data_IF_315529639771
#
_entry.id   IF_315529639771
#
_cell.length_a   1.000
_cell.length_b   1.000
_cell.length_c   1.000
_cell.angle_alpha   90.00
_cell.angle_beta   90.00
_cell.angle_gamma   90.00
#
_symmetry.space_group_name_H-M   'P 1'
#
loop_
_entity.id
_entity.type
_entity.pdbx_description
1 polymer ?
#
# COMPACT_ATOMS: atom_id res chain seq x y z
N UNK A 1 6.39 19.28 -4.19
CA UNK A 1 6.77 18.05 -4.32
C UNK A 1 8.61 18.00 -4.43
N UNK A 2 9.21 17.50 -3.33
CA UNK A 2 10.40 17.51 -3.23
C UNK A 2 11.07 16.06 -2.17
N UNK A 3 12.46 16.18 -3.04
CA UNK A 3 13.05 14.88 -2.61
C UNK A 3 13.66 15.23 -1.25
N UNK A 4 13.46 14.07 -0.20
CA UNK A 4 13.74 14.13 0.88
C UNK A 4 15.02 13.41 1.44
N UNK A 5 15.74 12.91 0.40
CA UNK A 5 16.62 11.74 0.14
C UNK A 5 16.58 10.78 1.31
N UNK A 6 17.12 9.76 1.36
CA UNK A 6 17.15 8.23 2.46
C UNK A 6 17.11 8.35 3.32
N UNK A 7 16.68 7.54 3.94
CA UNK A 7 16.61 7.42 5.78
C UNK A 7 17.68 6.26 5.67
N UNK A 8 18.36 6.97 7.05
CA UNK A 8 19.60 5.90 7.70
C UNK A 8 19.35 4.55 7.75
N UNK A 9 20.20 3.76 6.67
CA UNK A 9 20.02 1.83 6.74
C UNK A 9 21.22 1.13 7.35
N UNK A 10 20.99 0.47 8.24
CA UNK A 10 21.78 -0.43 8.47
C UNK A 10 22.12 -1.94 7.90
N UNK A 11 22.52 -2.04 6.63
CA UNK A 11 22.31 -3.36 5.89
C UNK A 11 22.98 -4.55 6.77
N UNK A 12 23.37 -4.83 7.92
CA UNK A 12 23.58 -5.34 8.61
C UNK A 12 23.12 -5.97 10.01
N UNK A 13 22.02 -4.97 10.08
CA UNK A 13 20.76 -4.58 11.44
C UNK A 13 19.76 -4.54 10.60
N UNK A 14 18.08 -5.28 9.98
CA UNK A 14 17.24 -4.75 9.89
C UNK A 14 16.64 -3.83 10.88
N UNK A 15 16.62 -4.00 12.24
CA UNK A 15 16.52 -3.87 13.53
C UNK A 15 16.88 -2.75 13.89
N UNK A 16 17.94 -2.35 13.52
CA UNK A 16 19.09 -1.05 13.74
C UNK A 16 18.55 0.11 12.43
N UNK A 17 17.41 -0.07 11.78
CA UNK A 17 17.13 0.62 10.69
C UNK A 17 15.71 0.99 10.74
N UNK A 18 14.97 0.67 12.06
CA UNK A 18 13.35 1.12 11.88
C UNK A 18 13.14 1.81 12.42
N UNK A 19 13.49 2.08 13.87
CA UNK A 19 13.78 4.06 14.38
C UNK A 19 14.50 4.74 13.13
N UNK A 20 15.52 4.64 12.80
CA UNK A 20 16.01 5.80 11.55
C UNK A 20 14.73 6.29 10.74
N UNK A 21 14.14 5.32 10.23
CA UNK A 21 12.83 5.34 8.89
C UNK A 21 11.59 6.04 9.41
N UNK A 22 11.12 5.56 10.77
CA UNK A 22 10.23 6.17 11.42
C UNK A 22 10.23 7.08 11.76
N UNK A 23 11.95 7.86 12.20
CA UNK A 23 11.90 9.19 12.52
C UNK A 23 11.51 9.68 11.57
N UNK A 24 12.47 10.17 10.21
CA UNK A 24 12.26 10.46 8.93
C UNK A 24 10.81 10.49 8.45
N UNK A 25 10.13 9.62 8.61
CA UNK A 25 9.01 9.37 7.79
C UNK A 25 7.93 10.06 8.44
N UNK A 26 7.95 10.15 10.16
CA UNK A 26 7.99 11.29 11.45
C UNK A 26 7.66 12.90 11.00
N UNK A 27 9.02 12.97 10.62
CA UNK A 27 9.02 14.43 10.62
C UNK A 27 8.86 15.15 9.38
N UNK A 28 8.32 14.28 8.09
CA UNK A 28 8.14 14.62 7.06
C UNK A 28 6.52 14.80 7.25
N UNK A 29 6.08 13.84 7.91
CA UNK A 29 4.36 13.53 8.39
C UNK A 29 4.00 15.11 9.34
N UNK A 30 4.91 15.40 10.10
CA UNK A 30 5.09 16.88 11.47
C UNK A 30 4.42 17.81 10.45
N UNK A 31 5.53 18.08 9.12
CA UNK A 31 5.35 19.28 8.22
C UNK A 31 4.13 19.62 7.96
N UNK A 32 3.08 18.35 7.77
CA UNK A 32 1.88 18.30 6.96
C UNK A 32 1.62 18.13 5.28
N UNK A 33 2.91 17.53 5.21
CA UNK A 33 3.25 16.83 3.75
C UNK A 33 2.73 15.33 3.89
N UNK A 34 2.22 14.69 2.34
CA UNK A 34 2.16 13.61 2.27
C UNK A 34 3.43 12.81 1.87
N UNK A 35 4.40 11.94 2.89
CA UNK A 35 5.54 11.18 2.56
C UNK A 35 4.60 9.91 1.46
N UNK A 36 5.93 9.69 0.54
CA UNK A 36 5.92 9.12 -0.67
C UNK A 36 7.10 7.91 -0.30
N UNK A 37 6.93 6.91 0.32
CA UNK A 37 8.51 5.99 0.61
C UNK A 37 8.55 5.28 -0.73
N UNK A 38 9.93 5.21 -0.98
CA UNK A 38 9.98 4.11 -1.74
C UNK A 38 11.14 3.59 -1.26
N UNK A 39 10.63 2.17 -1.11
CA UNK A 39 11.31 1.58 -0.33
C UNK A 39 12.59 0.39 -0.36
N UNK A 40 12.83 -0.74 -0.09
CA UNK A 40 13.34 -1.26 0.06
C UNK A 40 12.17 -2.92 0.10
N UNK A 41 12.49 -3.74 0.89
CA UNK A 41 11.43 -4.87 1.41
C UNK A 41 10.28 -4.56 2.12
N UNK A 42 9.30 -5.19 1.82
CA UNK A 42 7.97 -4.69 3.15
C UNK A 42 8.39 -4.68 4.50
N UNK A 43 9.22 -4.97 5.10
CA UNK A 43 9.82 -4.86 6.26
C UNK A 43 9.54 -3.37 7.01
N UNK A 44 9.64 -2.29 6.06
CA UNK A 44 9.31 -1.01 5.84
C UNK A 44 8.05 -0.23 6.61
N UNK A 45 6.94 -1.44 6.24
CA UNK A 45 5.62 -0.96 6.75
C UNK A 45 5.31 -0.67 8.02
N UNK A 46 6.08 -1.32 8.93
CA UNK A 46 6.24 -1.14 10.66
C UNK A 46 6.19 0.12 10.89
N UNK A 47 7.88 0.85 10.60
CA UNK A 47 8.14 2.03 10.74
C UNK A 47 7.39 3.05 9.89
N UNK A 48 6.99 2.83 8.50
CA UNK A 48 6.23 3.85 8.16
C UNK A 48 4.98 4.19 8.43
N UNK A 49 3.87 3.32 8.39
CA UNK A 49 2.39 3.49 9.18
C UNK A 49 2.48 3.31 10.42
N UNK A 50 3.83 3.27 11.35
CA UNK A 50 3.84 3.82 12.67
C UNK A 50 4.09 5.37 12.88
N UNK A 51 4.94 6.16 12.30
CA UNK A 51 5.22 6.96 11.85
C UNK A 51 3.63 7.84 11.40
N UNK A 52 2.94 7.55 10.69
CA UNK A 52 1.94 8.03 10.58
C UNK A 52 0.87 8.19 11.89
N UNK A 53 1.18 7.01 12.35
CA UNK A 53 0.33 6.41 14.40
C UNK A 53 0.54 7.67 14.98
N UNK A 54 1.80 8.21 15.11
CA UNK A 54 2.70 9.02 15.74
C UNK A 54 2.38 10.80 15.97
N UNK A 55 1.68 10.97 14.80
CA UNK A 55 1.52 12.24 13.93
C UNK A 55 -0.16 11.99 14.17
N UNK A 56 -0.33 11.67 13.56
CA UNK A 56 -2.38 11.16 13.48
C UNK A 56 -3.40 10.64 14.37
N UNK A 57 -2.53 9.75 15.68
CA UNK A 57 -2.96 8.98 16.97
C UNK A 57 -3.36 7.68 16.42
N UNK A 58 -2.41 7.04 17.19
CA UNK A 58 -2.63 5.53 17.55
C UNK A 58 -4.56 5.18 17.17
N UNK A 59 -4.81 4.26 16.79
CA UNK A 59 -6.53 3.77 16.58
C UNK A 59 -6.95 4.67 15.50
N UNK A 60 -6.34 5.88 14.41
CA UNK A 60 -6.72 6.36 13.81
C UNK A 60 -6.39 6.61 12.70
N UNK A 61 -5.53 5.54 12.04
CA UNK A 61 -5.31 5.69 11.11
C UNK A 61 -5.61 3.92 10.87
N UNK A 62 -5.82 3.72 9.17
CA UNK A 62 -6.27 2.27 8.27
C UNK A 62 -5.01 2.47 7.59
N UNK A 63 -4.68 0.86 7.09
CA UNK A 63 -3.56 0.78 5.96
C UNK A 63 -4.64 0.09 5.40
N UNK A 64 -4.27 0.69 3.70
CA UNK A 64 -4.77 -0.35 2.23
C UNK A 64 -3.82 -0.87 2.15
N UNK A 65 -3.50 -2.20 2.05
CA UNK A 65 -2.48 -2.80 1.57
C UNK A 65 -2.86 -4.15 0.54
N UNK A 66 -1.57 -3.25 -0.27
CA UNK A 66 -2.04 -4.23 -1.83
C UNK A 66 -0.81 -5.16 -2.01
N UNK A 67 -0.75 -6.45 -1.89
CA UNK A 67 -0.04 -7.19 -1.28
C UNK A 67 -0.45 -8.75 -2.20
N UNK A 68 0.62 -9.56 -2.67
CA UNK A 68 0.35 -10.96 -3.30
C UNK A 68 0.30 -11.97 -1.32
N UNK A 69 0.92 -11.16 -0.36
CA UNK A 69 0.83 -11.93 1.30
C UNK A 69 0.58 -11.42 2.29
N UNK A 70 0.44 -11.74 3.12
CA UNK A 70 -0.70 -11.50 4.48
C UNK A 70 0.32 -10.83 4.89
N UNK A 71 1.89 -10.97 5.37
CA UNK A 71 2.83 -10.40 6.46
C UNK A 71 2.35 -10.11 7.49
N UNK A 72 1.54 -10.71 7.94
CA UNK A 72 0.85 -11.19 9.50
C UNK A 72 1.21 -11.98 9.95
N UNK A 73 2.84 -12.15 9.94
CA UNK A 73 4.13 -13.80 10.41
C UNK A 73 4.02 -13.58 12.01
N UNK A 74 4.50 -14.23 12.82
CA UNK A 74 4.64 -14.29 14.38
C UNK A 74 6.07 -13.67 13.95
N UNK A 75 6.97 -14.61 13.16
CA UNK A 75 8.48 -14.03 13.37
C UNK A 75 8.86 -14.93 11.56
N UNK A 76 9.85 -14.64 11.25
CA UNK A 76 10.54 -15.56 9.84
C UNK A 76 12.05 -16.17 10.44
N UNK A 77 11.63 -17.48 10.66
CA UNK A 77 13.32 -18.07 11.41
C UNK A 77 13.96 -17.61 12.76
N UNK A 78 12.90 -17.39 13.38
CA UNK A 78 13.26 -16.67 14.86
C UNK A 78 13.46 -14.91 14.63
N UNK A 79 13.36 -14.42 13.74
CA UNK A 79 13.77 -13.00 13.49
C UNK A 79 11.93 -12.43 13.64
N UNK A 80 11.89 -11.32 14.51
CA UNK A 80 10.56 -10.81 14.67
C UNK A 80 10.20 -9.64 13.91
N UNK A 81 11.20 -8.92 12.95
CA UNK A 81 11.55 -8.03 12.34
C UNK A 81 12.11 -8.91 10.78
N UNK A 82 11.23 -8.30 10.09
CA UNK A 82 11.31 -8.90 8.57
C UNK A 82 10.20 -8.65 7.70
N UNK A 83 10.25 -8.88 6.26
CA UNK A 83 9.01 -8.16 5.03
C UNK A 83 7.79 -9.28 5.97
N UNK A 84 8.01 -10.77 6.03
CA UNK A 84 6.73 -11.21 6.47
C UNK A 84 6.15 -10.92 7.68
N UNK A 85 6.86 -9.74 8.77
CA UNK A 85 5.73 -9.71 9.92
C UNK A 85 5.19 -8.53 10.52
N UNK A 86 5.46 -7.34 9.08
CA UNK A 86 5.31 -5.70 9.59
C UNK A 86 3.60 -5.38 10.15
N UNK A 87 3.05 -6.25 9.32
CA UNK A 87 1.45 -6.09 10.19
C UNK A 87 1.01 -6.40 11.15
N UNK A 88 1.51 -8.05 12.03
CA UNK A 88 1.83 -7.87 13.03
C UNK A 88 2.46 -7.30 14.01
N UNK A 89 3.76 -6.73 13.94
CA UNK A 89 4.03 -5.96 14.52
C UNK A 89 3.23 -4.55 15.15
N UNK A 90 2.54 -4.03 13.52
CA UNK A 90 1.70 -2.50 14.17
C UNK A 90 0.42 -2.79 14.46
N UNK A 91 0.16 -4.22 14.73
CA UNK A 91 -1.22 -4.73 15.92
C UNK A 91 -1.09 -4.99 17.19
N UNK A 92 0.56 -5.43 17.40
CA UNK A 92 0.86 -6.01 18.64
C UNK A 92 1.25 -4.73 19.64
N UNK A 93 1.86 -4.01 18.38
CA UNK A 93 1.98 -2.25 18.94
C UNK A 93 1.40 -1.38 19.21
N UNK A 94 -0.12 -1.57 18.88
CA UNK A 94 -1.52 -0.96 19.41
C UNK A 94 -0.80 0.65 18.23
N UNK A 95 -0.73 0.10 17.18
CA UNK A 95 -0.57 1.20 15.91
C UNK A 95 -1.70 1.37 15.31
N UNK A 96 -2.13 0.41 14.56
CA UNK A 96 -3.18 -0.06 13.77
C UNK A 96 -3.73 -0.94 14.13
N UNK A 97 -5.12 -0.89 14.66
CA UNK A 97 -6.11 -1.84 14.88
C UNK A 97 -6.18 -3.45 13.73
N UNK A 98 -6.43 -4.22 13.60
CA UNK A 98 -6.54 -5.52 12.46
C UNK A 98 -7.64 -5.23 11.69
N UNK A 99 -8.61 -4.40 12.17
CA UNK A 99 -9.97 -3.99 12.03
C UNK A 99 -10.02 -2.82 10.79
N UNK A 100 -8.79 -2.23 11.04
CA UNK A 100 -8.27 -0.77 9.79
C UNK A 100 -7.28 -1.51 8.89
N UNK A 101 -6.85 -2.85 8.42
CA UNK A 101 -6.04 -3.06 7.52
C UNK A 101 -6.90 -3.94 6.71
N UNK A 102 -7.04 -3.51 5.43
CA UNK A 102 -7.63 -3.73 3.98
C UNK A 102 -6.66 -4.13 3.32
N UNK A 103 -6.46 -5.80 3.07
CA UNK A 103 -6.06 -6.54 2.46
C UNK A 103 -6.29 -6.87 1.22
N UNK A 104 -5.21 -6.61 0.21
CA UNK A 104 -6.11 -6.81 -1.67
C UNK A 104 -4.95 -7.40 -2.29
N UNK A 105 -5.32 -8.62 -3.06
CA UNK A 105 -4.75 -9.48 -3.85
C UNK A 105 -4.02 -10.88 -2.84
N UNK A 106 -4.57 -11.14 -1.92
CA UNK A 106 -3.82 -11.94 -1.35
C UNK A 106 -4.26 -13.38 -2.34
N UNK A 107 -2.97 -14.57 -2.20
CA UNK A 107 -3.07 -15.52 -3.02
C UNK A 107 -1.33 -16.57 -2.66
N UNK A 108 -0.87 -16.22 -2.20
CA UNK A 108 0.24 -16.79 -1.80
C UNK A 108 -0.15 -18.08 -1.28
N UNK A 109 0.35 -19.02 -1.82
CA UNK A 109 0.91 -20.76 -1.49
C UNK A 109 1.40 -21.32 -0.52
N UNK A 110 2.42 -20.30 0.17
CA UNK A 110 3.28 -20.54 1.36
C UNK A 110 2.61 -19.95 2.94
N UNK A 111 2.12 -19.10 2.85
CA UNK A 111 1.46 -18.49 4.08
C UNK A 111 -0.15 -17.90 3.22
N UNK A 112 -1.44 -17.41 4.03
CA UNK A 112 -1.29 -18.42 5.58
C UNK A 112 -1.50 -19.77 5.84
N UNK A 113 -0.98 -20.46 6.77
CA UNK A 113 -1.87 -21.65 7.74
C UNK A 113 -3.10 -21.13 8.16
N UNK A 114 -3.16 -22.58 9.08
CA UNK A 114 -4.56 -22.01 9.64
C UNK A 114 -4.07 -21.21 10.75
N UNK A 115 -3.35 -21.68 10.93
CA UNK A 115 -2.80 -20.54 12.97
C UNK A 115 -2.54 -18.62 12.44
N UNK A 116 -1.99 -18.58 11.19
CA UNK A 116 -2.12 -16.92 10.96
C UNK A 116 -3.65 -16.87 10.25
N UNK A 117 -4.41 -17.64 9.81
CA UNK A 117 -5.71 -17.55 9.47
C UNK A 117 -6.70 -17.09 10.75
N UNK A 118 -6.75 -17.82 11.93
CA UNK A 118 -6.91 -17.71 13.07
C UNK A 118 -6.92 -16.35 13.40
N UNK A 119 -5.46 -15.82 13.93
CA UNK A 119 -4.89 -14.99 14.52
C UNK A 119 -5.78 -13.45 13.16
N UNK A 120 -5.68 -13.78 12.20
CA UNK A 120 -6.05 -12.35 11.39
C UNK A 120 -7.82 -12.15 11.81
N UNK A 121 -8.58 -13.45 12.05
CA UNK A 121 -9.51 -13.28 12.25
C UNK A 121 -10.25 -12.72 13.54
N UNK A 122 -9.28 -13.08 14.47
CA UNK A 122 -9.49 -12.74 15.89
C UNK A 122 -8.79 -11.37 16.20
N UNK A 123 -8.12 -11.02 15.39
CA UNK A 123 -7.69 -9.13 15.29
C UNK A 123 -8.58 -8.40 14.62
N UNK A 124 -9.80 -9.28 13.42
CA UNK A 124 -10.30 -8.79 12.46
C UNK A 124 -10.14 -8.25 11.22
N UNK A 125 -9.15 -8.86 10.82
CA UNK A 125 -8.50 -8.04 9.43
C UNK A 125 -9.79 -8.20 8.10
N UNK A 126 -9.41 -7.52 7.79
CA UNK A 126 -10.39 -7.93 6.02
C UNK A 126 -9.21 -8.26 5.27
N UNK A 127 -9.40 -8.84 4.37
CA UNK A 127 -8.63 -9.49 3.14
C UNK A 127 -9.52 -9.81 1.74
N UNK A 128 -8.82 -9.80 0.75
CA UNK A 128 -9.55 -10.04 -0.29
C UNK A 128 -8.37 -10.71 -1.00
N UNK A 129 -9.25 -11.64 -1.29
CA UNK A 129 -7.81 -12.64 -2.19
C UNK A 129 -8.36 -12.32 -3.76
N UNK A 130 -7.09 -13.09 -4.37
CA UNK A 130 -7.21 -13.01 -5.67
C UNK A 130 -8.50 -13.86 -5.99
N UNK A 131 -9.07 -15.47 -5.73
CA UNK A 131 -9.83 -15.86 -5.98
C UNK A 131 -11.38 -15.41 -5.48
N UNK A 132 -11.60 -14.21 -4.52
CA UNK A 132 -12.49 -13.57 -4.74
C UNK A 132 -13.05 -12.58 -5.55
N UNK A 133 -11.58 -11.74 -6.09
CA UNK A 133 -11.51 -10.77 -7.42
C UNK A 133 -11.83 -11.46 -8.50
N UNK A 134 -11.49 -12.46 -8.86
CA UNK A 134 -11.54 -13.71 -10.09
C UNK A 134 -12.96 -13.87 -10.19
N UNK A 135 -13.54 -14.50 -9.38
CA UNK A 135 -15.28 -14.80 -8.98
C UNK A 135 -16.23 -13.38 -8.98
N UNK A 136 -16.15 -12.19 -8.39
CA UNK A 136 -16.53 -11.33 -8.06
C UNK A 136 -16.46 -10.30 -9.18
N UNK A 137 -15.00 -10.17 -9.56
CA UNK A 137 -15.05 -8.61 -10.60
C UNK A 137 -13.90 -7.39 -9.65
N UNK A 138 -13.08 -7.00 -10.17
CA UNK A 138 -11.71 -6.54 -9.40
C UNK A 138 -12.96 -5.03 -9.16
N UNK A 139 -13.78 -4.79 -9.47
CA UNK A 139 -14.05 -3.11 -9.49
C UNK A 139 -14.92 -3.38 -8.43
N UNK A 140 -16.03 -4.28 -8.15
CA UNK A 140 -16.81 -4.80 -6.91
C UNK A 140 -16.11 -5.44 -5.58
N UNK A 141 -14.88 -5.48 -6.19
CA UNK A 141 -14.16 -5.68 -4.45
C UNK A 141 -13.53 -4.88 -4.44
N UNK A 142 -12.77 -4.04 -5.08
CA UNK A 142 -12.30 -2.90 -4.72
C UNK A 142 -13.51 -1.64 -3.74
N UNK A 143 -14.75 -1.60 -4.47
CA UNK A 143 -15.24 -0.80 -3.96
C UNK A 143 -15.64 -0.82 -2.56
N UNK A 144 -15.94 -2.14 -2.15
CA UNK A 144 -16.01 -2.82 -1.05
C UNK A 144 -14.76 -2.47 -0.55
N UNK A 145 -13.41 -2.82 -0.54
CA UNK A 145 -11.97 -2.31 0.32
C UNK A 145 -12.34 -0.62 0.71
N UNK A 146 -12.57 -0.01 -0.37
CA UNK A 146 -12.76 1.31 0.19
C UNK A 146 -13.76 1.71 0.96
N UNK A 147 -14.61 1.07 0.94
CA UNK A 147 -16.10 1.37 2.13
C UNK A 147 -15.92 0.95 2.93
N UNK A 148 -15.27 -0.24 3.23
CA UNK A 148 -14.05 -0.57 4.48
C UNK A 148 -13.16 -0.04 5.09
N UNK A 149 -12.00 0.54 4.26
CA UNK A 149 -11.34 1.67 4.71
C UNK A 149 -12.07 2.69 5.43
N UNK A 150 -12.81 3.15 4.67
CA UNK A 150 -13.37 4.39 5.10
C UNK A 150 -14.75 4.21 6.67
N UNK A 151 -14.66 3.36 7.00
CA UNK A 151 -15.63 2.14 8.13
C UNK A 151 -14.31 2.14 9.52
N UNK A 152 -14.03 3.26 10.08
CA UNK A 152 -13.57 3.42 11.63
C UNK A 152 -12.53 4.51 11.30
N UNK A 153 -11.45 4.60 10.88
CA UNK A 153 -10.22 5.02 10.52
C UNK A 153 -10.35 7.06 9.82
N UNK A 154 -9.75 7.57 10.63
CA UNK A 154 -9.78 9.60 10.12
C UNK A 154 -8.61 9.06 9.23
N UNK A 155 -7.98 8.67 8.93
CA UNK A 155 -7.05 8.72 7.61
C UNK A 155 -6.31 7.38 7.74
N UNK A 156 -5.36 7.54 6.23
CA UNK A 156 -5.42 6.13 5.28
C UNK A 156 -3.69 6.13 5.06
N UNK A 157 -3.01 5.44 5.30
CA UNK A 157 -2.02 4.83 4.77
C UNK A 157 -1.74 3.92 3.59
N UNK A 158 -1.33 4.01 2.69
CA UNK A 158 -1.68 3.41 1.59
C UNK A 158 -0.38 2.59 1.13
N UNK A 159 -0.17 0.80 1.32
CA UNK A 159 1.54 0.38 1.46
C UNK A 159 1.18 -0.71 -0.23
N UNK A 160 2.05 -0.30 -0.59
CA UNK A 160 1.74 -1.08 -2.43
C UNK A 160 2.86 -1.95 -2.27
N UNK A 161 2.62 -3.14 -2.23
CA UNK A 161 4.05 -4.58 -2.37
C UNK A 161 3.72 -4.61 -4.13
N UNK A 162 5.04 -4.37 -4.56
CA UNK A 162 4.80 -5.05 -6.30
C UNK A 162 4.31 -6.11 -7.00
N UNK A 163 4.40 -7.18 -5.75
CA UNK A 163 4.07 -8.32 -6.00
C UNK A 163 2.74 -8.61 -6.04
N UNK A 164 2.13 -7.88 -5.65
CA UNK A 164 0.56 -8.01 -5.81
C UNK A 164 0.09 -8.10 -7.03
N UNK A 165 0.84 -7.43 -7.88
CA UNK A 165 0.83 -7.72 -9.81
C UNK A 165 1.48 -9.00 -9.95
N UNK A 166 1.05 -9.22 -11.30
CA UNK A 166 1.05 -10.88 -11.63
C UNK A 166 3.01 -10.37 -12.26
N UNK A 167 3.34 -11.74 -12.32
CA UNK A 167 4.82 -11.87 -12.47
C UNK A 167 4.95 -11.38 -14.12
N UNK A 168 4.09 -11.45 -14.96
CA UNK A 168 3.93 -10.59 -16.00
C UNK A 168 4.49 -8.89 -16.24
N UNK A 169 4.18 -8.32 -14.85
CA UNK A 169 4.01 -7.03 -14.74
C UNK A 169 5.25 -6.84 -13.97
N UNK A 170 5.53 -7.73 -12.65
CA UNK A 170 6.00 -7.20 -11.72
C UNK A 170 7.10 -8.52 -11.79
N UNK A 171 8.27 -8.64 -12.75
CA UNK A 171 9.08 -9.72 -12.77
C UNK A 171 10.70 -9.65 -11.63
N UNK A 172 10.44 -8.47 -11.50
CA UNK A 172 11.53 -7.66 -10.71
C UNK A 172 11.34 -7.52 -9.34
N UNK A 173 10.40 -8.55 -8.11
CA UNK A 173 10.50 -8.93 -6.95
C UNK A 173 10.74 -10.18 -6.41
N UNK A 174 11.10 -9.95 -5.12
CA UNK A 174 11.69 -11.51 -4.33
C UNK A 174 10.95 -12.67 -4.29
N UNK A 175 9.52 -12.09 -4.04
CA UNK A 175 8.08 -13.05 -4.02
C UNK A 175 7.19 -13.11 -5.15
N UNK A 176 7.64 -13.28 -6.33
CA UNK A 176 6.45 -13.35 -7.39
C UNK A 176 5.55 -14.72 -6.95
N UNK A 177 3.99 -14.22 -7.24
CA UNK A 177 3.07 -15.54 -7.08
C UNK A 177 2.15 -15.07 -8.03
N UNK A 178 1.96 -16.14 -9.36
CA UNK A 178 0.76 -15.83 -10.30
C UNK A 178 -0.36 -16.45 -9.56
N UNK A 179 -1.41 -15.94 -10.34
CA UNK A 179 -2.16 -14.85 -11.02
C UNK A 179 -2.52 -13.86 -10.34
N UNK A 180 -1.77 -12.69 -10.46
CA UNK A 180 -1.88 -11.29 -10.11
C UNK A 180 -2.52 -10.44 -10.52
N UNK A 181 -2.84 -9.07 -9.91
CA UNK A 181 -3.51 -7.76 -10.75
C UNK A 181 -2.82 -7.53 -11.82
N UNK A 182 -3.35 -6.68 -13.13
CA UNK A 182 -2.85 -6.15 -13.70
C UNK A 182 -2.81 -4.64 -13.44
N UNK A 183 -1.80 -4.24 -14.68
CA UNK A 183 -1.60 -2.46 -14.28
C UNK A 183 -3.01 -2.16 -14.55
N UNK A 184 -4.28 -2.19 -15.32
CA UNK A 184 -5.26 -1.97 -15.71
C UNK A 184 -6.22 -1.94 -14.22
N UNK A 185 -5.46 -2.36 -13.89
CA UNK A 185 -6.99 -2.75 -12.21
C UNK A 185 -6.39 -1.86 -11.19
N UNK A 186 -4.55 -2.24 -10.75
CA UNK A 186 -3.75 -1.40 -9.86
C UNK A 186 -3.69 0.01 -10.09
N UNK A 187 -3.47 0.61 -11.75
CA UNK A 187 -2.43 2.40 -11.61
C UNK A 187 -3.78 2.74 -11.76
N UNK A 188 -4.70 3.06 -11.94
CA UNK A 188 -6.46 3.47 -11.69
C UNK A 188 -7.06 3.47 -10.62
N UNK A 189 -6.60 2.61 -9.46
CA UNK A 189 -7.03 2.19 -8.18
C UNK A 189 -6.27 3.11 -6.97
N UNK A 190 -5.13 2.89 -7.62
CA UNK A 190 -4.74 3.69 -6.65
C UNK A 190 -4.37 5.23 -6.62
N UNK A 191 -4.68 5.58 -7.84
CA UNK A 191 -5.37 6.92 -8.04
C UNK A 191 -6.92 7.52 -7.33
N UNK A 192 -7.67 6.79 -7.94
CA UNK A 192 -8.84 6.86 -6.98
C UNK A 192 -8.91 6.77 -5.53
N UNK A 193 -7.79 6.10 -4.95
CA UNK A 193 -7.91 5.77 -3.66
C UNK A 193 -7.16 7.77 -3.00
N UNK A 194 -5.95 8.03 -3.79
CA UNK A 194 -5.84 8.85 -3.71
C UNK A 194 -6.54 10.34 -3.72
N UNK A 195 -7.46 10.23 -4.41
CA UNK A 195 -8.31 11.25 -4.51
C UNK A 195 -9.63 11.16 -3.86
N UNK A 196 -9.71 9.94 -3.41
CA UNK A 196 -11.20 9.86 -2.65
C UNK A 196 -11.15 9.61 -1.65
N UNK A 197 -9.93 9.26 -1.06
CA UNK A 197 -10.13 9.42 0.73
C UNK A 197 -8.65 9.90 1.01
N UNK A 198 -8.86 10.56 2.77
CA UNK A 198 -8.08 11.28 3.62
C UNK A 198 -6.73 10.49 3.28
N UNK A 199 -5.97 10.19 2.20
CA UNK A 199 -4.54 9.57 2.54
C UNK A 199 -3.98 10.46 3.15
N UNK A 200 -2.81 10.18 4.00
CA UNK A 200 -1.92 10.55 4.41
C UNK A 200 -0.36 10.37 4.74
N UNK A 201 -0.32 8.96 4.38
CA UNK A 201 0.78 8.63 3.49
C UNK A 201 1.33 7.19 2.26
N UNK A 202 2.15 7.05 1.57
CA UNK A 202 1.98 5.75 0.99
C UNK A 202 3.51 5.49 1.24
N UNK A 203 4.01 3.80 0.68
CA UNK A 203 4.97 3.30 0.43
C UNK A 203 4.73 2.58 -0.86
N UNK A 204 5.79 2.08 -1.43
CA UNK A 204 5.95 1.33 -2.76
C UNK A 204 7.04 0.58 -2.54
N UNK A 205 7.04 -0.83 -2.15
CA UNK A 205 8.26 -1.45 -1.82
C UNK A 205 8.56 -3.16 -2.50
N UNK A 206 9.37 -3.76 -2.23
CA UNK A 206 9.36 -5.01 -3.07
C UNK A 206 10.07 -4.82 -4.98
N UNK A 207 10.51 -3.64 -5.03
CA UNK A 207 10.83 -3.46 -5.99
C UNK A 207 12.36 -3.88 -6.15
N UNK A 208 12.67 -4.97 -7.09
CA UNK A 208 14.09 -5.57 -7.21
C UNK A 208 15.23 -5.27 -8.28
N UNK A 209 15.46 -4.32 -8.53
CA UNK A 209 16.05 -3.67 -9.59
C UNK A 209 16.67 -4.99 -10.32
N UNK A 210 17.58 -5.85 -9.53
CA UNK A 210 18.74 -6.84 -10.12
C UNK A 210 17.94 -8.02 -10.47
N UNK A 211 16.62 -8.43 -10.20
CA UNK A 211 15.27 -9.05 -10.59
C UNK A 211 15.04 -7.64 -12.08
N UNK A 212 14.83 -6.80 -12.07
CA UNK A 212 13.90 -6.16 -13.17
C UNK A 212 15.06 -5.95 -14.45
N UNK A 213 15.91 -6.63 -15.25
CA UNK A 213 16.83 -6.08 -16.36
C UNK A 213 16.33 -5.33 -17.67
N UNK A 214 14.73 -5.54 -17.53
CA UNK A 214 13.66 -4.52 -18.67
C UNK A 214 13.01 -3.59 -17.98
N UNK A 215 13.47 -3.01 -16.72
CA UNK A 215 12.95 -1.87 -16.01
C UNK A 215 11.08 -1.91 -15.90
N UNK A 216 10.31 -3.47 -16.26
CA UNK A 216 9.48 -3.38 -16.09
C UNK A 216 8.54 -3.09 -14.74
N UNK A 217 9.02 -3.63 -13.88
CA UNK A 217 9.06 -3.20 -12.38
C UNK A 217 8.96 -2.28 -12.06
N UNK A 218 10.21 -1.19 -12.63
CA UNK A 218 10.91 -0.34 -11.74
C UNK A 218 9.33 0.82 -12.83
N UNK A 219 9.28 0.49 -13.90
CA UNK A 219 8.54 1.40 -14.65
C UNK A 219 6.64 1.37 -13.90
N UNK A 220 6.24 0.12 -13.57
CA UNK A 220 4.94 0.39 -13.05
C UNK A 220 5.33 0.60 -11.73
N UNK A 221 6.03 0.42 -10.79
CA UNK A 221 6.19 1.59 -9.37
C UNK A 221 6.14 2.80 -10.04
N UNK A 222 6.87 2.79 -10.92
CA UNK A 222 7.22 4.93 -11.01
C UNK A 222 5.96 5.32 -11.16
N UNK A 223 5.17 4.32 -12.34
CA UNK A 223 3.86 4.78 -12.84
C UNK A 223 2.70 5.24 -11.48
N UNK A 224 2.73 4.20 -10.05
CA UNK A 224 1.90 4.18 -9.30
C UNK A 224 2.11 5.43 -8.71
N UNK A 225 3.47 5.85 -8.45
CA UNK A 225 4.03 7.14 -7.78
C UNK A 225 2.94 8.25 -8.62
N UNK A 226 2.87 8.47 -9.81
CA UNK A 226 2.71 9.40 -10.37
C UNK A 226 1.05 9.00 -10.13
N UNK A 227 -0.01 8.12 -10.15
CA UNK A 227 -1.20 8.12 -9.84
C UNK A 227 -1.18 8.51 -8.83
N UNK A 228 -1.03 7.51 -7.81
CA UNK A 228 -0.80 8.49 -6.36
C UNK A 228 -0.69 10.20 -6.49
N UNK A 229 0.14 10.60 -6.98
CA UNK A 229 0.46 12.18 -7.02
C UNK A 229 -0.88 13.22 -7.98
N UNK A 230 -1.14 12.38 -8.37
CA UNK A 230 -2.38 12.89 -9.52
C UNK A 230 -3.43 12.45 -9.08
N UNK A 231 -3.89 11.82 -8.14
CA UNK A 231 -5.04 11.64 -7.15
C UNK A 231 -5.04 12.54 -6.10
N UNK A 232 -3.69 12.76 -5.23
CA UNK A 232 -3.54 13.81 -4.67
C UNK A 232 -3.56 14.93 -4.83
N UNK A 233 -3.11 15.38 -5.90
CA UNK A 233 -3.12 16.76 -6.65
C UNK A 233 -4.88 17.13 -7.22
N UNK A 234 -5.55 16.18 -7.88
CA UNK A 234 -6.74 15.94 -8.00
C UNK A 234 -8.07 16.61 -6.80
N UNK A 235 -7.42 15.67 -5.55
CA UNK A 235 -8.52 15.93 -4.42
C UNK A 235 -7.98 17.60 -3.68
N UNK A 236 -7.03 18.05 -4.11
CA UNK A 236 -6.77 19.33 -3.89
C UNK A 236 -7.44 20.37 -4.46
N UNK A 237 -7.53 20.29 -5.96
CA UNK A 237 -8.04 21.00 -6.38
C UNK A 237 -9.43 20.77 -6.31
N UNK A 238 -10.09 19.70 -5.83
CA UNK A 238 -11.53 19.44 -5.91
C UNK A 238 -12.12 19.25 -7.36
N UNK A 239 -11.42 18.32 -7.93
CA UNK A 239 -11.83 17.80 -9.44
C UNK A 239 -13.05 16.74 -8.79
N UNK A 240 -14.42 16.19 -9.78
CA UNK A 240 -15.31 15.88 -9.44
C UNK A 240 -15.26 14.15 -9.50
N UNK A 241 -13.99 13.45 -10.08
CA UNK A 241 -14.38 12.05 -9.42
C UNK A 241 -13.02 11.75 -10.13
N UNK A 242 -12.85 10.32 -9.97
CA UNK A 242 -11.42 9.81 -10.22
C UNK A 242 -11.32 9.20 -11.71
N UNK A 243 -12.23 9.30 -12.73
CA UNK A 243 -12.89 9.19 -13.98
C UNK A 243 -12.51 10.42 -14.64
N UNK A 244 -12.45 11.55 -14.15
CA UNK A 244 -12.13 13.06 -14.18
C UNK A 244 -11.27 12.89 -15.86
N UNK A 245 -11.24 13.35 -16.74
CA UNK A 245 -10.88 13.98 -17.54
C UNK A 245 -10.69 15.21 -17.86
N UNK A 246 -9.64 15.58 -17.90
CA UNK A 246 -9.46 16.57 -18.39
C UNK A 246 -10.12 17.28 -19.65
N UNK A 247 -11.08 18.64 -19.88
CA UNK A 247 -11.50 19.01 -20.89
C UNK A 247 -10.60 19.55 -21.71
N UNK A 248 -9.13 19.87 -21.61
CA UNK A 248 -8.53 20.27 -22.92
C UNK A 248 -7.90 19.03 -23.19
N UNK A 249 -7.81 18.28 -22.76
CA UNK A 249 -7.43 16.61 -23.91
C UNK A 249 -8.64 16.29 -24.25
N UNK A 250 -9.73 15.33 -23.44
CA UNK A 250 -11.11 14.91 -23.62
C UNK A 250 -12.42 16.00 -24.68
N UNK A 251 -11.76 16.64 -24.76
CA UNK A 251 -12.71 17.59 -25.50
C UNK A 251 -13.70 17.92 -23.92
N UNK A 252 -15.58 18.32 -24.02
CA UNK A 252 -16.00 19.00 -23.79
C UNK A 252 -16.84 17.76 -23.17
N UNK A 253 -17.35 17.71 -21.58
CA UNK A 253 -18.41 16.50 -21.34
C UNK A 253 -19.68 16.78 -22.05
N UNK A 254 -20.03 15.31 -22.66
CA UNK A 254 -21.21 15.34 -23.39
C UNK A 254 -22.67 16.13 -22.93
N UNK A 255 -22.87 17.37 -23.60
CA UNK A 255 -24.07 18.16 -23.00
C UNK A 255 -23.33 19.45 -22.97
N UNK A 256 -22.07 19.46 -23.21
CA UNK A 256 -21.40 21.27 -22.94
C UNK A 256 -20.75 21.18 -24.39
N UNK A 257 -20.74 20.67 -25.95
CA UNK A 257 -20.75 21.24 -27.23
C UNK A 257 -21.57 22.54 -27.14
N UNK A 258 -20.86 23.24 -27.39
CA UNK A 258 -21.63 24.54 -28.02
C UNK A 258 -21.05 24.69 -29.53
#
# INVERSE_FOLDING_TARGET
MVDYGDAAVDPFSIDNSMEPIRALVREIAETGVIPIVLGGDHSILWPDAAAMADVYGAGKVGVIHFDAHPDCSHDLFGHLTSHATPIRRLIEDEHVPGRNFIQIGLRSAIAPDDEMFDWMREHGLRAHFMAEIDRRGFDVVFQQAIDEALDGPEHLFVSLDIDVLDPAFAPGTGTPEPPGLTNRELLPAIRRICHETPVVGMDIVEVAPHLDPGYTTTMNARRAIFEALTGIAMRRKGLPGPDYLDPEVAGPPPGQQT
#
